data_IF_550880133466
#
_entry.id   IF_550880133466
#
_cell.length_a   1.000
_cell.length_b   1.000
_cell.length_c   1.000
_cell.angle_alpha   90.00
_cell.angle_beta   90.00
_cell.angle_gamma   90.00
#
_symmetry.space_group_name_H-M   'P 1'
#
loop_
_entity.id
_entity.type
_entity.pdbx_description
1 polymer ?
#
# COMPACT_ATOMS: atom_id res chain seq x y z
N UNK A 1 16.53 -7.23 9.22
CA UNK A 1 15.05 -7.69 9.10
C UNK A 1 14.32 -6.39 8.30
N UNK A 2 13.62 -7.53 7.42
CA UNK A 2 12.68 -6.90 6.36
C UNK A 2 12.01 -5.70 7.38
N UNK A 3 11.55 -4.50 6.11
CA UNK A 3 10.57 -3.32 6.83
C UNK A 3 9.20 -3.42 6.59
N UNK A 4 8.45 -2.98 7.17
CA UNK A 4 7.32 -3.15 6.99
C UNK A 4 6.92 -1.29 6.64
N UNK A 5 6.57 -1.27 5.41
CA UNK A 5 6.39 -0.03 4.16
C UNK A 5 5.08 0.13 4.03
N UNK A 6 4.52 1.63 4.44
CA UNK A 6 2.73 1.89 4.28
C UNK A 6 3.11 3.05 2.73
N UNK A 7 2.74 2.50 1.87
CA UNK A 7 2.13 3.08 0.69
C UNK A 7 1.23 3.76 0.45
N UNK A 8 0.69 5.00 0.18
CA UNK A 8 -0.44 5.45 -0.20
C UNK A 8 -0.58 6.67 -0.91
N UNK A 9 -1.59 6.40 -2.43
CA UNK A 9 -1.99 7.91 -2.85
C UNK A 9 -3.40 8.59 -2.22
N UNK A 10 -2.26 9.94 -2.09
CA UNK A 10 -3.82 10.53 -1.38
C UNK A 10 -3.64 12.41 -2.30
N UNK A 11 -5.02 12.69 -1.76
CA UNK A 11 -5.36 14.13 -1.80
C UNK A 11 -4.56 14.78 -1.38
N UNK A 12 -4.12 16.19 -1.30
CA UNK A 12 -3.01 17.13 -1.03
C UNK A 12 -3.38 17.08 0.44
N UNK A 13 -4.99 17.08 0.39
CA UNK A 13 -5.80 17.54 2.27
C UNK A 13 -5.35 16.21 2.79
N UNK A 14 -4.99 15.26 2.41
CA UNK A 14 -4.67 13.81 2.84
C UNK A 14 -5.48 12.53 2.77
N UNK A 15 -6.61 12.25 2.24
CA UNK A 15 -7.46 11.22 2.16
C UNK A 15 -7.03 10.16 1.12
N UNK A 16 -7.14 9.24 0.67
CA UNK A 16 -6.76 8.04 0.28
C UNK A 16 -8.30 7.57 -0.60
N UNK A 17 -8.97 8.23 -0.37
CA UNK A 17 -10.79 8.20 -0.62
C UNK A 17 -11.82 9.60 -0.27
N UNK A 18 -13.04 9.77 -1.26
CA UNK A 18 -13.45 11.08 -0.83
C UNK A 18 -14.69 10.31 0.33
N UNK A 19 -15.47 11.15 0.16
CA UNK A 19 -16.98 10.97 1.13
C UNK A 19 -17.46 10.09 0.45
N UNK A 20 -17.69 10.00 -0.45
CA UNK A 20 -18.42 8.89 -1.40
C UNK A 20 -17.88 7.43 -1.38
N UNK A 21 -16.62 7.72 -1.24
CA UNK A 21 -15.91 6.38 -1.14
C UNK A 21 -14.80 6.32 -2.65
N UNK A 22 -14.87 7.21 -3.10
CA UNK A 22 -14.15 6.94 -4.88
C UNK A 22 -12.75 7.38 -4.19
N UNK A 23 -11.88 7.13 -5.36
CA UNK A 23 -10.52 7.32 -5.71
C UNK A 23 -10.01 7.25 -7.01
N UNK A 24 -11.03 7.42 -8.04
CA UNK A 24 -10.64 7.73 -9.29
C UNK A 24 -9.51 8.54 -9.61
N UNK A 25 -9.55 9.69 -8.94
CA UNK A 25 -8.53 10.62 -9.13
C UNK A 25 -7.10 10.28 -8.91
N UNK A 26 -7.20 9.33 -7.95
CA UNK A 26 -5.85 8.45 -7.24
C UNK A 26 -5.09 7.53 -8.73
N UNK A 27 -6.03 7.56 -9.66
CA UNK A 27 -5.57 6.81 -11.04
C UNK A 27 -3.61 6.96 -11.21
N UNK A 28 -2.86 6.34 -11.38
CA UNK A 28 -1.38 7.11 -11.11
C UNK A 28 -1.64 6.73 -12.87
N UNK A 29 -0.45 7.70 -13.58
CA UNK A 29 -0.73 7.71 -15.32
C UNK A 29 0.93 6.96 -14.86
N UNK A 30 1.52 6.54 -16.70
CA UNK A 30 2.30 5.35 -16.82
C UNK A 30 3.72 5.86 -15.84
N UNK A 31 4.08 7.08 -15.45
CA UNK A 31 5.69 7.53 -15.10
C UNK A 31 5.20 7.03 -13.64
N UNK A 32 4.02 7.65 -13.14
CA UNK A 32 4.20 7.52 -11.64
C UNK A 32 3.76 6.14 -11.20
N UNK A 33 3.49 5.23 -12.15
CA UNK A 33 2.76 3.42 -11.80
C UNK A 33 3.90 2.72 -12.36
N UNK A 34 5.41 3.30 -13.20
CA UNK A 34 6.60 2.79 -14.02
C UNK A 34 7.23 2.75 -12.47
N UNK A 35 7.21 3.88 -11.54
CA UNK A 35 7.85 4.50 -10.63
C UNK A 35 7.28 3.63 -9.11
N UNK A 36 6.32 3.28 -9.19
CA UNK A 36 5.61 2.47 -8.11
C UNK A 36 6.29 1.00 -8.08
N UNK A 37 6.44 0.55 -9.75
CA UNK A 37 6.75 -0.79 -9.74
C UNK A 37 8.26 -1.40 -9.27
N UNK A 38 9.13 -0.40 -9.81
CA UNK A 38 10.15 0.13 -8.96
C UNK A 38 10.31 -0.45 -7.35
N UNK A 39 9.07 0.17 -6.66
CA UNK A 39 9.14 0.30 -5.25
C UNK A 39 8.80 -1.36 -4.91
N UNK A 40 7.89 -1.58 -5.77
CA UNK A 40 7.10 -3.07 -5.20
C UNK A 40 7.90 -4.08 -5.16
N UNK A 41 9.19 -3.84 -6.44
CA UNK A 41 9.73 -5.35 -6.70
C UNK A 41 10.41 -5.56 -5.37
N UNK A 42 11.00 -5.10 -4.29
CA UNK A 42 11.40 -4.93 -2.97
C UNK A 42 10.64 -5.76 -2.15
N UNK A 43 9.30 -5.81 -2.51
CA UNK A 43 8.34 -6.41 -1.52
C UNK A 43 7.88 -7.51 -1.78
N UNK A 44 8.11 -9.01 -0.63
CA UNK A 44 7.51 -9.78 -0.77
C UNK A 44 6.36 -10.42 -0.52
N UNK A 45 5.98 -9.23 0.84
CA UNK A 45 4.29 -9.75 1.25
C UNK A 45 3.64 -8.66 1.33
N UNK A 46 2.54 -8.61 0.74
CA UNK A 46 1.47 -7.72 1.10
C UNK A 46 0.05 -8.34 2.50
N UNK A 47 0.45 -7.24 3.66
CA UNK A 47 -0.49 -6.88 4.24
C UNK A 47 -1.62 -6.56 4.00
N UNK A 48 -3.25 -6.91 3.88
CA UNK A 48 -4.17 -6.18 3.21
C UNK A 48 -5.43 -6.33 4.47
N UNK A 49 -6.11 -5.48 3.97
CA UNK A 49 -7.46 -5.22 5.05
C UNK A 49 -8.64 -6.25 3.91
N UNK A 50 -9.29 -6.60 4.05
CA UNK A 50 -10.67 -7.15 3.47
C UNK A 50 -10.61 -5.92 2.12
N UNK A 51 -10.93 -4.79 2.04
CA UNK A 51 -11.52 -3.94 1.10
C UNK A 51 -10.24 -3.64 -0.05
N UNK A 52 -9.36 -3.62 0.62
CA UNK A 52 -8.07 -3.35 -0.08
C UNK A 52 -8.01 -4.80 -1.05
N UNK A 53 -7.95 -5.80 -0.62
CA UNK A 53 -7.78 -7.24 -1.40
C UNK A 53 -8.92 -7.19 -2.23
N UNK A 54 -9.71 -7.13 -2.25
CA UNK A 54 -11.00 -6.65 -2.95
C UNK A 54 -10.70 -6.13 -4.17
N UNK A 55 -10.21 -5.14 -4.09
CA UNK A 55 -9.62 -4.07 -5.24
C UNK A 55 -8.47 -4.50 -6.04
N UNK A 56 -7.25 -5.29 -5.10
CA UNK A 56 -6.12 -5.49 -5.55
C UNK A 56 -5.99 -6.60 -6.04
N UNK A 57 -7.30 -7.68 -5.93
CA UNK A 57 -7.30 -8.98 -5.86
C UNK A 57 -7.78 -8.91 -8.03
N UNK A 58 -8.01 -7.76 -8.71
CA UNK A 58 -7.91 -7.92 -9.82
C UNK A 58 -6.96 -8.29 -10.53
N UNK A 59 -5.41 -7.77 -10.09
CA UNK A 59 -4.35 -8.14 -10.67
C UNK A 59 -4.01 -9.59 -10.52
N UNK A 60 -4.79 -10.33 -9.76
CA UNK A 60 -4.57 -11.87 -10.10
C UNK A 60 -5.12 -12.06 -11.57
N UNK A 61 -6.33 -11.73 -11.58
CA UNK A 61 -6.61 -11.81 -13.62
C UNK A 61 -6.16 -11.44 -14.48
N UNK A 62 -5.38 -9.87 -14.13
CA UNK A 62 -5.05 -9.01 -15.34
C UNK A 62 -4.61 -10.05 -15.96
N UNK A 63 -5.48 -9.31 -17.57
CA UNK A 63 -4.67 -9.43 -18.84
C UNK A 63 -3.09 -8.83 -18.97
N UNK A 64 -2.23 -9.38 -19.53
CA UNK A 64 -0.62 -9.57 -19.60
C UNK A 64 0.04 -9.60 -20.84
N UNK A 65 -1.60 -9.93 -22.07
CA UNK A 65 -1.05 -9.64 -23.38
C UNK A 65 -0.48 -8.49 -23.63
N UNK A 66 0.21 -8.50 -24.62
CA UNK A 66 1.15 -7.32 -25.31
C UNK A 66 0.02 -6.37 -25.89
N UNK A 67 -1.18 -6.19 -25.67
CA UNK A 67 -2.22 -5.00 -25.74
C UNK A 67 -2.65 -3.90 -24.93
N UNK A 68 -2.12 -4.46 -23.43
CA UNK A 68 -1.46 -4.14 -21.93
C UNK A 68 -0.73 -3.22 -22.10
N UNK A 69 -0.61 -1.92 -21.59
CA UNK A 69 0.30 -0.94 -21.37
C UNK A 69 1.44 -2.24 -20.24
N UNK A 70 3.14 -1.45 -20.71
CA UNK A 70 3.93 -2.71 -20.11
C UNK A 70 4.16 -2.34 -18.71
N UNK A 71 3.87 -1.18 -18.18
CA UNK A 71 3.59 -0.71 -16.88
C UNK A 71 2.75 -2.19 -15.99
N UNK A 72 1.49 -1.94 -16.61
CA UNK A 72 0.02 -3.03 -16.26
C UNK A 72 0.60 -4.51 -16.21
N UNK A 73 1.04 -4.45 -17.33
CA UNK A 73 1.80 -6.15 -17.19
C UNK A 73 2.86 -6.48 -15.93
N UNK A 74 3.56 -5.54 -16.17
CA UNK A 74 4.96 -5.51 -14.72
C UNK A 74 4.35 -5.81 -13.55
N UNK A 75 3.21 -4.95 -13.10
CA UNK A 75 2.53 -4.72 -11.95
C UNK A 75 2.10 -6.26 -11.29
N UNK A 76 1.19 -6.71 -12.47
CA UNK A 76 0.49 -8.30 -12.18
C UNK A 76 1.76 -9.20 -11.73
N UNK A 77 2.59 -8.89 -12.63
CA UNK A 77 3.68 -9.78 -12.06
C UNK A 77 4.40 -9.65 -11.21
N UNK A 78 4.43 -8.59 -10.98
CA UNK A 78 4.86 -8.25 -9.24
C UNK A 78 4.14 -8.84 -7.89
N UNK A 79 2.85 -8.35 -8.56
CA UNK A 79 1.84 -8.56 -7.48
C UNK A 79 1.75 -10.18 -7.23
N UNK A 80 1.66 -11.07 -8.20
CA UNK A 80 1.46 -12.38 -8.16
C UNK A 80 2.47 -13.25 -7.54
N UNK A 81 3.65 -12.85 -7.69
CA UNK A 81 5.16 -13.33 -7.23
C UNK A 81 4.91 -13.39 -5.82
N UNK A 82 4.43 -12.14 -5.06
CA UNK A 82 4.39 -12.14 -4.01
C UNK A 82 3.25 -12.56 -2.77
N UNK A 83 3.65 -13.11 -1.88
CA UNK A 83 2.69 -13.38 -0.90
C UNK A 83 1.61 -12.29 -0.15
N UNK A 84 0.53 -13.02 0.12
CA UNK A 84 -0.69 -12.04 0.73
C UNK A 84 -1.52 -12.58 1.78
N UNK A 85 -1.44 -11.59 2.90
CA UNK A 85 -1.92 -12.29 4.14
C UNK A 85 -3.05 -11.09 4.06
N UNK A 86 -4.38 -11.66 4.39
CA UNK A 86 -5.60 -10.96 4.18
C UNK A 86 -6.39 -11.23 5.54
N UNK A 87 -6.41 -9.87 5.92
CA UNK A 87 -6.98 -9.71 7.64
C UNK A 87 -8.96 -9.37 7.74
N UNK A 88 -9.12 -10.53 8.07
CA UNK A 88 -10.47 -10.68 7.66
C UNK A 88 -11.19 -11.31 8.70
N UNK A 89 -12.25 -11.12 9.16
CA UNK A 89 -12.95 -11.91 10.61
C UNK A 89 -14.22 -12.39 9.65
N UNK A 90 -14.22 -11.71 8.12
CA UNK A 90 -16.06 -11.90 7.41
C UNK A 90 -15.47 -13.08 6.34
N UNK A 91 -14.01 -12.92 5.45
CA UNK A 91 -13.77 -13.63 4.21
C UNK A 91 -13.62 -14.98 4.56
N UNK A 92 -14.22 -16.09 3.98
CA UNK A 92 -14.05 -17.36 4.24
C UNK A 92 -12.91 -18.12 2.88
N UNK A 93 -12.90 -17.14 2.16
CA UNK A 93 -12.17 -17.83 0.86
C UNK A 93 -11.34 -16.66 0.56
N UNK A 94 -10.14 -17.16 -0.26
CA UNK A 94 -9.59 -15.81 -1.41
C UNK A 94 -9.31 -16.49 -2.45
N UNK A 95 -9.37 -15.57 -3.84
CA UNK A 95 -9.51 -15.52 -5.07
C UNK A 95 -8.05 -15.93 -5.71
N UNK A 96 -6.89 -15.37 -4.85
CA UNK A 96 -5.73 -15.52 -5.50
C UNK A 96 -4.90 -16.21 -4.90
N UNK A 97 -3.59 -16.61 -6.16
CA UNK A 97 -2.55 -17.59 -5.34
C UNK A 97 -1.70 -16.96 -3.96
N UNK A 98 -0.65 -17.69 -3.25
CA UNK A 98 -0.11 -17.28 -2.45
C UNK A 98 -0.93 -16.43 -1.45
N UNK A 99 -2.10 -16.79 -0.74
CA UNK A 99 -2.76 -16.00 0.01
C UNK A 99 -3.30 -16.68 1.09
N UNK A 100 -3.43 -15.90 2.48
CA UNK A 100 -4.14 -16.76 3.49
C UNK A 100 -4.57 -15.77 4.25
N UNK A 101 -5.58 -15.95 4.74
CA UNK A 101 -6.61 -14.96 6.03
C UNK A 101 -6.43 -15.43 7.65
N UNK A 102 -5.78 -14.09 7.77
CA UNK A 102 -5.98 -14.09 9.16
C UNK A 102 -7.04 -13.31 10.15
N UNK A 103 -7.50 -13.72 10.55
CA UNK A 103 -8.78 -13.28 11.39
C UNK A 103 -8.57 -11.62 12.15
N UNK A 104 -7.20 -11.82 13.32
CA UNK A 104 -6.87 -10.41 13.47
C UNK A 104 -5.95 -10.20 13.43
N UNK A 105 -5.93 -8.46 13.58
CA UNK A 105 -4.44 -8.27 13.37
C UNK A 105 -3.20 -8.18 14.59
N UNK A 106 -2.61 -8.85 14.79
CA UNK A 106 -1.54 -9.30 15.52
C UNK A 106 -0.25 -8.56 15.28
N UNK A 107 0.21 -7.43 16.17
CA UNK A 107 1.17 -6.90 16.44
C UNK A 107 2.59 -7.66 15.98
N UNK A 108 2.77 -9.08 17.26
CA UNK A 108 3.60 -9.74 17.69
C UNK A 108 3.69 -10.55 16.77
N UNK A 109 2.93 -11.17 16.09
CA UNK A 109 3.16 -12.01 14.81
C UNK A 109 3.54 -10.95 13.79
N UNK A 110 3.24 -9.72 13.03
CA UNK A 110 3.81 -9.47 12.29
C UNK A 110 5.51 -9.18 12.65
N UNK A 111 5.64 -8.77 14.18
CA UNK A 111 7.00 -8.61 14.74
C UNK A 111 7.77 -9.71 13.92
N UNK A 112 7.61 -10.95 14.56
CA UNK A 112 7.92 -12.50 13.94
C UNK A 112 8.14 -12.31 12.03
N UNK A 113 7.16 -11.66 11.80
CA UNK A 113 7.20 -12.05 10.17
C UNK A 113 7.68 -10.95 9.51
N UNK A 114 8.26 -9.75 10.31
CA UNK A 114 9.48 -8.75 9.82
C UNK A 114 10.91 -9.55 10.19
N UNK A 115 10.89 -9.95 11.19
CA UNK A 115 12.14 -10.89 12.12
C UNK A 115 12.79 -11.93 10.88
N UNK A 116 11.82 -12.73 10.02
CA UNK A 116 12.03 -13.37 9.60
C UNK A 116 12.06 -13.48 7.72
N UNK A 117 11.36 -12.14 7.28
CA UNK A 117 10.97 -12.30 6.04
C UNK A 117 12.40 -12.04 5.31
N UNK A 118 12.95 -12.56 3.81
CA UNK A 118 13.78 -12.29 3.59
C UNK A 118 13.80 -10.91 2.54
N UNK A 119 12.82 -10.63 2.45
CA UNK A 119 12.06 -9.26 1.65
C UNK A 119 11.39 -8.58 2.30
N UNK A 120 11.02 -7.09 1.46
CA UNK A 120 10.36 -6.10 2.97
C UNK A 120 8.89 -6.49 2.86
N UNK A 121 8.21 -6.12 3.20
CA UNK A 121 6.15 -6.47 3.45
C UNK A 121 5.84 -4.77 3.81
N UNK A 122 4.90 -4.80 2.83
CA UNK A 122 3.96 -3.47 2.40
C UNK A 122 2.48 -3.68 3.29
N UNK A 123 2.34 -2.84 3.75
CA UNK A 123 0.99 -2.95 4.38
C UNK A 123 0.01 -1.89 3.34
N UNK A 124 -0.99 -2.75 2.67
CA UNK A 124 -2.01 -1.77 1.85
C UNK A 124 -3.35 -1.41 2.59
N UNK A 125 -3.49 -0.04 2.43
CA UNK A 125 -5.26 0.30 2.98
C UNK A 125 -5.41 0.99 4.30
N UNK A 126 -5.93 2.08 4.76
CA UNK A 126 -5.56 2.92 6.17
C UNK A 126 -6.19 2.30 7.34
N UNK A 127 -7.27 1.35 6.95
CA UNK A 127 -7.51 1.07 8.35
C UNK A 127 -6.89 -0.02 8.68
N UNK A 128 -6.02 -0.97 7.97
CA UNK A 128 -4.91 -1.64 8.59
C UNK A 128 -4.07 -1.20 8.67
N UNK A 129 -3.34 -0.27 7.88
CA UNK A 129 -2.01 0.67 8.20
C UNK A 129 -2.25 1.58 9.74
N UNK A 130 -3.32 1.77 9.79
CA UNK A 130 -3.78 2.21 11.08
C UNK A 130 -3.31 1.94 12.49
N UNK A 131 -3.48 0.27 12.08
CA UNK A 131 -3.53 -0.39 13.42
C UNK A 131 -1.87 -1.10 13.56
N UNK A 132 -1.20 -1.11 12.64
CA UNK A 132 0.05 -1.45 12.32
C UNK A 132 1.26 0.16 12.84
N UNK A 133 0.46 1.15 12.78
CA UNK A 133 0.93 2.62 12.52
C UNK A 133 0.92 2.72 14.42
N UNK A 134 0.13 2.34 15.10
CA UNK A 134 -0.57 2.14 16.64
C UNK A 134 0.57 1.57 17.06
N UNK A 135 1.11 0.53 16.83
CA UNK A 135 1.43 -0.62 17.56
C UNK A 135 3.17 -0.04 17.29
N UNK A 136 3.73 0.88 16.10
CA UNK A 136 4.69 1.32 16.00
C UNK A 136 5.98 0.02 15.19
N UNK A 137 4.75 -0.50 14.47
CA UNK A 137 5.42 -1.11 13.23
C UNK A 137 5.78 -0.86 12.06
N UNK A 138 5.14 0.18 11.82
CA UNK A 138 5.73 0.66 10.06
C UNK A 138 6.90 1.24 10.29
N UNK A 139 7.86 0.76 9.22
CA UNK A 139 9.05 1.27 9.15
C UNK A 139 9.47 2.76 8.49
N UNK A 140 8.93 2.54 7.22
CA UNK A 140 9.10 3.57 6.38
C UNK A 140 7.84 3.62 5.90
N UNK A 141 7.25 4.93 5.03
CA UNK A 141 6.11 5.59 4.38
C UNK A 141 6.64 6.51 3.10
N UNK A 142 5.58 6.00 1.81
CA UNK A 142 5.64 6.11 0.83
C UNK A 142 4.48 6.55 -0.06
N UNK A 143 4.71 8.39 0.30
CA UNK A 143 3.17 9.06 -0.25
C UNK A 143 2.96 9.43 -1.21
N UNK A 144 2.13 9.24 -2.41
CA UNK A 144 2.16 9.79 -3.52
C UNK A 144 1.16 10.59 -3.28
N UNK A 145 1.31 12.21 -3.22
CA UNK A 145 0.12 13.36 -2.83
C UNK A 145 0.22 13.95 -4.34
N UNK A 146 -1.18 13.75 -4.82
CA UNK A 146 -1.72 14.50 -5.82
C UNK A 146 -2.19 15.57 -6.08
N UNK A 147 -2.22 16.43 -6.89
CA UNK A 147 -3.11 17.49 -6.82
C UNK A 147 -4.53 17.94 -7.12
N UNK A 148 -5.06 17.72 -6.17
CA UNK A 148 -5.93 17.78 -5.89
C UNK A 148 -6.89 17.83 -4.16
N UNK A 149 -7.70 18.67 -3.67
CA UNK A 149 -8.18 18.58 -2.30
C UNK A 149 -9.66 18.39 -2.98
N UNK A 150 -10.14 16.99 -1.82
CA UNK A 150 -11.03 16.09 -1.95
C UNK A 150 -11.90 16.80 -0.67
N UNK A 151 -11.68 17.41 0.51
CA UNK A 151 -12.48 18.21 1.07
C UNK A 151 -12.63 17.64 2.62
N UNK A 152 -12.88 15.98 2.12
CA UNK A 152 -13.37 15.01 3.13
C UNK A 152 -13.01 13.68 2.78
N UNK A 153 -13.52 12.46 3.71
CA UNK A 153 -13.27 11.46 2.68
C UNK A 153 -12.77 10.33 3.89
N UNK A 154 -11.86 9.35 3.81
CA UNK A 154 -10.80 8.83 4.58
C UNK A 154 -9.34 8.71 4.28
N UNK A 155 -8.77 9.26 5.99
CA UNK A 155 -7.93 10.05 5.75
C UNK A 155 -6.80 8.65 5.25
N UNK A 156 -5.78 9.34 4.98
CA UNK A 156 -4.50 8.30 5.13
C UNK A 156 -3.90 7.93 6.39
N UNK A 157 -3.44 8.96 7.32
CA UNK A 157 -2.82 8.39 8.51
C UNK A 157 -4.12 8.30 9.77
N UNK A 158 -4.63 7.56 10.83
CA UNK A 158 -5.24 7.39 11.92
C UNK A 158 -5.14 9.11 12.67
N UNK A 159 -6.21 9.16 13.33
CA UNK A 159 -6.10 10.32 14.26
C UNK A 159 -5.38 9.69 15.87
N UNK A 160 -5.15 10.40 16.60
CA UNK A 160 -4.29 10.76 17.96
C UNK A 160 -3.05 9.54 17.79
N UNK A 161 -2.62 9.84 16.72
CA UNK A 161 -1.13 9.18 16.84
C UNK A 161 -0.19 10.76 16.31
N UNK A 162 1.11 10.70 17.14
CA UNK A 162 1.96 11.57 16.73
C UNK A 162 3.15 10.57 15.96
N UNK A 163 3.91 11.52 14.53
CA UNK A 163 4.79 10.69 14.36
C UNK A 163 6.16 11.75 14.19
N UNK A 164 7.24 11.33 14.43
CA UNK A 164 8.40 12.45 13.88
C UNK A 164 8.59 11.32 12.86
N UNK A 165 9.06 11.90 11.97
CA UNK A 165 9.38 11.47 10.50
C UNK A 165 10.87 12.00 10.26
N UNK A 166 11.65 11.50 9.11
CA UNK A 166 12.51 11.73 8.81
C UNK A 166 12.52 11.60 7.07
N UNK A 167 12.68 12.91 6.13
CA UNK A 167 12.71 12.78 4.93
C UNK A 167 13.90 12.07 4.65
N UNK A 168 13.79 10.93 3.44
CA UNK A 168 14.88 10.37 2.71
C UNK A 168 14.88 10.74 1.36
N UNK A 169 13.87 11.29 1.28
CA UNK A 169 13.78 11.13 -0.13
C UNK A 169 12.32 11.91 -1.03
N UNK A 170 12.58 12.79 -1.88
CA UNK A 170 11.08 13.03 -3.01
C UNK A 170 11.42 13.30 -4.41
N UNK A 171 10.14 12.88 -4.81
CA UNK A 171 10.15 13.15 -6.79
C UNK A 171 8.96 14.15 -6.98
N UNK A 172 8.95 15.19 -7.81
CA UNK A 172 8.01 15.60 -8.44
C UNK A 172 7.90 14.88 -9.93
N UNK A 173 6.93 14.95 -10.21
CA UNK A 173 6.09 13.85 -11.92
C UNK A 173 5.57 14.55 -12.57
N UNK A 174 5.65 14.68 -13.41
CA UNK A 174 5.61 15.50 -14.91
C UNK A 174 3.53 15.76 -14.68
N UNK A 175 2.64 14.88 -14.46
CA UNK A 175 1.43 15.33 -14.33
C UNK A 175 0.96 15.79 -12.58
N UNK A 176 2.15 16.70 -11.80
CA UNK A 176 2.27 17.05 -10.50
C UNK A 176 2.15 16.51 -8.95
N UNK A 177 1.98 14.89 -9.70
CA UNK A 177 2.37 14.25 -8.56
C UNK A 177 3.75 14.45 -7.80
N UNK A 178 3.32 14.64 -6.46
CA UNK A 178 4.70 14.89 -5.40
C UNK A 178 5.38 13.14 -4.56
N UNK A 179 5.91 12.67 -4.81
CA UNK A 179 6.37 11.24 -3.97
C UNK A 179 6.90 11.42 -2.83
N UNK A 180 6.83 11.21 -1.37
CA UNK A 180 7.56 11.75 -0.54
C UNK A 180 8.09 9.96 0.21
N UNK A 181 8.91 10.20 0.22
CA UNK A 181 9.62 8.72 0.80
C UNK A 181 10.43 9.41 2.26
N UNK A 182 9.62 8.78 3.66
CA UNK A 182 10.18 9.41 5.09
C UNK A 182 10.38 7.92 5.66
N UNK A 183 11.42 7.78 6.46
CA UNK A 183 11.45 7.10 7.98
C UNK A 183 10.99 7.30 9.13
N UNK A 184 10.65 6.72 9.82
CA UNK A 184 9.90 6.62 11.82
C UNK A 184 11.15 6.98 11.90
N UNK A 185 11.63 8.68 12.63
CA UNK A 185 12.31 9.03 13.67
C UNK A 185 12.67 8.28 14.72
N UNK A 186 13.67 8.41 15.61
CA UNK A 186 14.31 7.87 17.02
C UNK A 186 13.53 8.67 17.38
#
# INVERSE_FOLDING_TARGET
>A
MAKLIYSAITSLDGYVEDEDGKFDWAAPDEEVHSFVNDLERGVGTYLYGRRMYEVMGAWETMDTSAEQPSVVQDYAEIWRAADKIVYSKRLETVSSARTRIEHDFDPEAVRQLKAQAGRDISVGGPDLAAQAIKAGLVDEYHLFVTPIVVGGGKQSFPDNVRLNLELLGERRFGNGVVHLHYRTGM
#
